data_IF_800631935159
#
_entry.id   IF_800631935159
#
_cell.length_a   1.000
_cell.length_b   1.000
_cell.length_c   1.000
_cell.angle_alpha   90.00
_cell.angle_beta   90.00
_cell.angle_gamma   90.00
#
_symmetry.space_group_name_H-M   'P 1'
#
loop_
_entity.id
_entity.type
_entity.pdbx_description
1 polymer ?
#
# COMPACT_ATOMS: atom_id res chain seq x y z
N UNK A 1 67.49 -50.66 -24.88
CA UNK A 1 68.15 -50.20 -26.12
C UNK A 1 68.12 -48.58 -26.19
N UNK A 2 69.07 -47.93 -26.05
CA UNK A 2 69.25 -46.22 -26.45
C UNK A 2 68.39 -45.62 -27.15
N UNK A 3 67.73 -44.85 -26.71
CA UNK A 3 68.03 -43.05 -27.83
C UNK A 3 67.11 -42.36 -26.87
N UNK A 4 67.55 -41.17 -25.84
CA UNK A 4 68.42 -39.91 -26.42
C UNK A 4 67.62 -39.35 -27.45
N UNK A 5 67.47 -37.77 -26.40
CA UNK A 5 66.85 -36.81 -27.61
C UNK A 5 66.72 -35.65 -26.74
N UNK A 6 67.50 -35.03 -26.64
CA UNK A 6 67.60 -33.36 -25.91
C UNK A 6 66.70 -32.45 -26.23
N UNK A 7 66.55 -31.28 -25.14
CA UNK A 7 65.79 -30.23 -25.26
C UNK A 7 66.33 -29.22 -26.30
N UNK A 8 65.83 -28.46 -26.89
CA UNK A 8 66.33 -27.34 -27.38
C UNK A 8 65.91 -25.64 -27.20
N UNK A 9 66.36 -24.54 -26.91
CA UNK A 9 65.54 -23.86 -25.74
C UNK A 9 64.60 -22.91 -26.82
N UNK A 10 63.30 -22.25 -25.77
CA UNK A 10 62.46 -21.38 -26.31
C UNK A 10 63.33 -19.64 -26.34
N UNK A 11 62.62 -19.45 -27.72
CA UNK A 11 63.01 -17.85 -27.38
C UNK A 11 61.47 -17.29 -27.88
N UNK A 12 62.12 -16.50 -26.26
CA UNK A 12 60.90 -15.45 -26.35
C UNK A 12 60.66 -14.32 -27.29
N UNK A 13 59.45 -13.70 -27.81
CA UNK A 13 58.94 -12.30 -28.76
C UNK A 13 59.16 -10.98 -27.55
N UNK A 14 59.40 -10.36 -28.01
CA UNK A 14 59.23 -9.29 -27.16
C UNK A 14 57.48 -8.89 -27.46
N UNK A 15 56.39 -8.62 -26.42
CA UNK A 15 55.41 -8.15 -26.69
C UNK A 15 55.36 -6.73 -26.74
N UNK A 16 54.91 -6.39 -27.96
CA UNK A 16 54.04 -5.18 -28.07
C UNK A 16 53.32 -4.37 -27.27
N UNK A 17 54.33 -3.39 -26.55
CA UNK A 17 53.13 -2.69 -25.37
C UNK A 17 51.83 -1.73 -26.09
N UNK A 18 51.33 -2.35 -25.06
CA UNK A 18 49.63 -1.61 -25.50
C UNK A 18 49.29 -0.14 -25.32
N UNK A 19 49.41 0.30 -27.07
CA UNK A 19 49.51 2.03 -26.59
C UNK A 19 47.63 2.24 -25.43
N UNK A 20 48.45 3.30 -24.63
CA UNK A 20 47.65 3.99 -23.53
C UNK A 20 46.14 3.81 -24.27
N UNK A 21 45.12 3.28 -23.56
CA UNK A 21 43.91 3.84 -23.99
C UNK A 21 43.27 5.34 -24.06
N UNK A 22 43.30 6.30 -24.54
CA UNK A 22 42.48 7.49 -24.31
C UNK A 22 42.09 7.61 -22.81
N UNK A 23 42.27 8.26 -21.90
CA UNK A 23 42.17 9.26 -20.46
C UNK A 23 40.01 9.28 -21.17
N UNK A 24 39.00 8.25 -20.35
CA UNK A 24 37.90 8.78 -20.12
C UNK A 24 37.74 9.91 -19.72
N UNK A 25 37.71 10.83 -20.38
CA UNK A 25 37.49 12.44 -20.16
C UNK A 25 36.91 12.27 -18.95
N UNK A 26 37.24 13.14 -18.12
CA UNK A 26 36.47 13.40 -16.26
C UNK A 26 35.12 13.51 -16.87
N UNK A 27 34.11 12.60 -16.44
CA UNK A 27 32.81 12.59 -15.81
C UNK A 27 33.14 13.84 -14.98
N UNK A 28 32.94 14.97 -15.14
CA UNK A 28 32.40 16.14 -13.96
C UNK A 28 32.36 15.55 -12.72
N UNK A 29 32.91 15.60 -11.66
CA UNK A 29 32.42 15.39 -10.41
C UNK A 29 31.39 16.16 -10.03
N UNK A 30 30.23 15.71 -10.76
CA UNK A 30 29.04 16.51 -10.04
C UNK A 30 28.94 16.92 -8.62
N UNK A 31 28.97 18.32 -8.42
CA UNK A 31 29.11 18.52 -6.98
C UNK A 31 28.01 17.49 -6.29
N UNK A 32 28.25 16.96 -5.32
CA UNK A 32 27.33 15.99 -4.58
C UNK A 32 26.80 16.11 -3.65
N UNK A 33 26.87 17.68 -3.22
CA UNK A 33 25.98 18.25 -2.16
C UNK A 33 24.84 18.65 -3.41
N UNK A 34 24.99 19.11 -5.08
CA UNK A 34 24.28 19.62 -5.42
C UNK A 34 23.22 18.02 -6.13
N UNK A 35 23.29 17.06 -5.83
CA UNK A 35 23.09 16.16 -6.45
C UNK A 35 22.10 15.26 -5.65
N UNK A 36 22.88 15.68 -4.49
CA UNK A 36 21.59 15.31 -3.00
C UNK A 36 20.32 16.30 -3.29
N UNK A 37 20.69 17.48 -3.24
CA UNK A 37 19.21 18.06 -2.89
C UNK A 37 18.41 17.95 -3.75
N UNK A 38 18.90 17.57 -5.25
CA UNK A 38 18.18 17.25 -6.33
C UNK A 38 17.74 15.83 -6.21
N UNK A 39 18.31 14.95 -5.78
CA UNK A 39 17.95 13.78 -5.46
C UNK A 39 16.65 13.71 -4.06
N UNK A 40 16.22 14.84 -3.13
CA UNK A 40 15.59 15.05 -2.21
C UNK A 40 14.40 15.59 -2.74
N UNK A 41 14.56 16.45 -3.91
CA UNK A 41 13.57 17.11 -5.00
C UNK A 41 12.32 16.43 -5.21
N UNK A 42 13.28 15.64 -6.00
CA UNK A 42 12.25 14.46 -6.48
C UNK A 42 11.66 13.44 -6.24
N UNK A 43 12.68 13.29 -4.98
CA UNK A 43 11.81 12.24 -3.87
C UNK A 43 10.53 13.18 -3.46
N UNK A 44 10.66 14.20 -2.86
CA UNK A 44 9.21 14.71 -2.24
C UNK A 44 8.28 15.23 -3.51
N UNK A 45 8.63 15.40 -4.77
CA UNK A 45 7.60 15.46 -5.63
C UNK A 45 7.36 13.87 -5.78
N UNK A 46 7.80 12.91 -5.91
CA UNK A 46 7.50 11.47 -5.66
C UNK A 46 6.19 11.24 -4.76
N UNK A 47 6.84 11.72 -3.89
CA UNK A 47 6.24 11.66 -2.50
C UNK A 47 4.65 12.34 -2.79
N UNK A 48 4.36 13.67 -2.70
CA UNK A 48 3.40 14.43 -3.17
C UNK A 48 2.33 13.60 -4.11
N UNK A 49 3.25 13.38 -5.25
CA UNK A 49 2.09 12.86 -6.26
C UNK A 49 1.27 11.41 -5.92
N UNK A 50 1.53 10.49 -4.82
CA UNK A 50 1.62 9.38 -5.14
C UNK A 50 0.08 9.80 -3.91
N UNK A 51 0.15 10.43 -2.96
CA UNK A 51 -0.49 11.36 -1.91
C UNK A 51 -1.50 11.71 -2.78
N UNK A 52 -0.96 12.50 -3.68
CA UNK A 52 -2.27 13.03 -4.02
C UNK A 52 -3.03 11.84 -5.11
N UNK A 53 -2.14 11.42 -5.81
CA UNK A 53 -3.47 10.02 -6.31
C UNK A 53 -4.12 9.58 -5.29
N UNK A 54 -3.36 8.67 -3.98
CA UNK A 54 -4.01 8.47 -3.34
C UNK A 54 -5.58 9.24 -2.69
N UNK A 55 -5.08 10.37 -2.42
CA UNK A 55 -6.52 11.46 -2.33
C UNK A 55 -7.30 11.28 -3.07
N UNK A 56 -7.05 11.46 -4.43
CA UNK A 56 -8.03 11.91 -5.35
C UNK A 56 -8.87 10.72 -5.20
N UNK A 57 -8.28 9.60 -5.55
CA UNK A 57 -8.79 8.16 -5.49
C UNK A 57 -9.60 7.98 -4.35
N UNK A 58 -9.51 8.04 -3.16
CA UNK A 58 -10.13 8.08 -2.06
C UNK A 58 -11.39 9.48 -2.15
N UNK A 59 -11.41 10.12 -2.44
CA UNK A 59 -12.90 11.09 -2.81
C UNK A 59 -13.64 10.57 -3.88
N UNK A 60 -12.95 9.68 -4.98
CA UNK A 60 -14.13 9.17 -5.90
C UNK A 60 -14.61 7.69 -5.28
N UNK A 61 -13.83 7.03 -4.27
CA UNK A 61 -14.36 5.83 -3.90
C UNK A 61 -15.78 6.55 -2.65
N UNK A 62 -15.53 7.73 -2.22
CA UNK A 62 -16.30 8.50 -1.38
C UNK A 62 -17.84 8.96 -2.00
N UNK A 63 -17.46 8.85 -3.45
CA UNK A 63 -18.48 9.45 -3.94
C UNK A 63 -19.41 8.43 -4.29
N UNK A 64 -18.30 7.09 -4.93
CA UNK A 64 -19.30 5.80 -5.51
C UNK A 64 -20.31 5.32 -3.91
N UNK A 65 -19.54 5.46 -2.69
CA UNK A 65 -20.38 4.72 -1.47
C UNK A 65 -21.48 5.38 -1.68
N UNK A 66 -21.63 6.66 -1.27
CA UNK A 66 -22.70 7.89 -1.30
C UNK A 66 -23.36 7.48 -2.05
N UNK A 67 -23.60 7.20 -3.43
CA UNK A 67 -24.11 6.86 -4.52
C UNK A 67 -25.00 5.88 -4.02
N UNK A 68 -24.15 4.80 -3.22
CA UNK A 68 -24.45 3.37 -3.31
C UNK A 68 -25.77 3.53 -2.11
N UNK A 69 -25.26 4.11 -0.75
CA UNK A 69 -26.40 4.45 0.09
C UNK A 69 -27.34 5.23 -0.72
N UNK A 70 -27.43 6.02 -0.95
CA UNK A 70 -28.64 6.72 -2.07
C UNK A 70 -29.45 5.95 -2.90
N UNK A 71 -28.81 5.11 -3.07
CA UNK A 71 -29.57 3.63 -4.29
C UNK A 71 -28.72 2.49 -4.76
N UNK A 72 -29.32 1.96 -3.59
CA UNK A 72 -28.93 0.66 -3.24
C UNK A 72 -29.21 -0.58 -3.95
N UNK A 73 -28.15 -0.51 -5.41
CA UNK A 73 -28.70 -1.44 -6.51
C UNK A 73 -27.50 -2.49 -6.60
N UNK A 74 -27.22 -3.62 -7.30
CA UNK A 74 -26.11 -3.94 -7.57
C UNK A 74 -25.50 -3.69 -8.86
N UNK A 75 -25.74 -2.39 -9.67
CA UNK A 75 -24.95 -1.86 -10.18
C UNK A 75 -24.06 -0.88 -9.33
N UNK A 76 -24.56 0.07 -8.41
CA UNK A 76 -24.22 1.33 -7.38
C UNK A 76 -23.07 0.58 -6.34
N UNK A 77 -23.21 -0.74 -6.19
CA UNK A 77 -22.95 -1.51 -4.84
C UNK A 77 -21.27 -2.05 -6.47
N UNK A 78 -21.89 -2.73 -6.71
CA UNK A 78 -20.43 -3.05 -7.91
C UNK A 78 -19.19 -1.69 -8.38
N UNK A 79 -20.24 -0.59 -8.57
CA UNK A 79 -19.40 0.44 -8.51
C UNK A 79 -18.73 1.05 -7.15
N UNK A 80 -19.17 0.66 -6.20
CA UNK A 80 -18.23 1.27 -5.29
C UNK A 80 -17.15 0.29 -4.96
N UNK A 81 -17.63 -1.32 -5.03
CA UNK A 81 -16.26 -1.96 -4.91
C UNK A 81 -14.91 -1.82 -6.00
N UNK A 82 -15.19 -1.31 -7.38
CA UNK A 82 -14.37 -0.72 -8.53
C UNK A 82 -13.69 0.15 -7.85
N UNK A 83 -14.65 1.16 -7.55
CA UNK A 83 -13.69 2.15 -6.59
C UNK A 83 -12.91 1.80 -5.24
N UNK A 84 -13.00 1.14 -4.66
CA UNK A 84 -12.53 0.60 -3.41
C UNK A 84 -11.21 -0.10 -4.21
N UNK A 85 -10.97 -1.00 -5.24
CA UNK A 85 -10.08 -0.97 -5.88
C UNK A 85 -9.36 -0.05 -6.60
N UNK A 86 -10.27 0.76 -7.21
CA UNK A 86 -9.00 1.97 -7.74
C UNK A 86 -8.54 2.29 -7.01
N UNK A 87 -8.79 3.16 -5.78
CA UNK A 87 -8.10 3.53 -4.13
C UNK A 87 -7.10 2.57 -3.64
N UNK A 88 -7.81 1.83 -3.87
CA UNK A 88 -6.39 0.70 -2.70
C UNK A 88 -4.48 0.71 -3.72
N UNK A 89 -5.04 0.44 -4.35
CA UNK A 89 -3.59 0.47 -5.42
C UNK A 89 -2.66 1.93 -5.57
N UNK A 90 -3.17 3.06 -5.61
CA UNK A 90 -2.62 4.48 -5.22
C UNK A 90 -1.74 4.52 -4.04
N UNK A 91 -2.88 4.42 -3.04
CA UNK A 91 -2.69 4.22 -1.28
C UNK A 91 -1.64 3.17 -1.38
N UNK A 92 -1.44 2.00 -1.73
CA UNK A 92 -0.35 1.19 -1.56
C UNK A 92 0.87 1.36 -2.06
N UNK A 93 1.38 2.28 -2.91
CA UNK A 93 2.32 2.83 -3.13
C UNK A 93 3.09 3.52 -2.28
N UNK A 94 2.24 4.72 -1.24
CA UNK A 94 2.56 5.09 -0.60
C UNK A 94 3.28 4.67 0.57
N UNK A 95 3.00 3.34 0.62
CA UNK A 95 3.23 2.42 1.94
C UNK A 95 4.83 2.46 1.96
N UNK A 96 5.61 2.69 0.57
CA UNK A 96 7.46 3.51 0.76
C UNK A 96 7.90 4.58 1.43
N UNK A 97 6.81 5.12 1.99
CA UNK A 97 7.05 6.68 2.40
C UNK A 97 6.35 6.28 4.27
N UNK A 98 6.36 5.68 4.78
CA UNK A 98 6.57 5.28 6.11
C UNK A 98 7.80 4.84 6.63
N UNK A 99 7.67 4.91 7.92
CA UNK A 99 8.81 4.57 8.80
C UNK A 99 9.74 5.51 9.53
N UNK A 100 9.54 7.06 8.72
CA UNK A 100 10.34 7.82 8.97
C UNK A 100 9.74 8.86 10.02
N UNK A 101 8.42 8.91 10.31
CA UNK A 101 8.09 9.83 11.36
C UNK A 101 7.46 10.72 10.64
N UNK A 102 6.78 10.66 9.50
CA UNK A 102 6.27 11.61 8.84
C UNK A 102 5.15 11.80 9.19
N UNK A 103 3.85 12.84 8.32
CA UNK A 103 2.70 13.03 8.61
C UNK A 103 1.96 11.89 8.69
N UNK A 104 1.81 10.73 8.01
CA UNK A 104 1.37 9.71 7.96
C UNK A 104 1.30 8.57 9.32
N UNK A 105 2.89 8.09 9.77
CA UNK A 105 3.45 7.58 10.68
C UNK A 105 4.26 7.90 11.82
N UNK A 106 3.74 9.36 12.06
CA UNK A 106 4.03 9.86 13.56
C UNK A 106 3.15 9.30 14.73
N UNK A 107 3.04 10.45 15.86
CA UNK A 107 2.51 9.93 16.82
C UNK A 107 1.07 9.99 17.06
N UNK A 108 0.81 10.85 15.77
CA UNK A 108 -0.12 11.55 15.83
C UNK A 108 -1.19 11.40 14.35
N UNK A 109 -0.12 10.24 13.85
CA UNK A 109 -0.19 10.35 11.79
C UNK A 109 -1.91 9.09 11.68
N UNK A 110 -2.65 9.74 11.17
CA UNK A 110 -3.78 8.84 10.38
C UNK A 110 -3.62 7.21 10.41
N UNK A 111 -2.26 6.73 9.75
CA UNK A 111 -2.28 5.48 9.52
C UNK A 111 -3.32 4.41 10.27
N UNK A 112 -3.35 4.36 11.44
CA UNK A 112 -4.27 3.44 12.26
C UNK A 112 -5.77 3.79 11.59
N UNK A 113 -5.72 5.00 11.40
CA UNK A 113 -7.87 5.41 10.86
C UNK A 113 -7.60 4.92 9.23
N UNK A 114 -6.44 4.87 8.68
CA UNK A 114 -6.64 4.58 7.28
C UNK A 114 -6.68 2.90 6.53
N UNK A 115 -5.27 2.33 7.38
CA UNK A 115 -5.15 1.32 7.19
C UNK A 115 -4.39 0.30 7.75
N UNK A 116 -5.07 -0.08 9.10
CA UNK A 116 -4.92 -0.63 10.08
C UNK A 116 -5.56 -2.56 9.77
N UNK A 117 -4.64 -2.97 10.03
CA UNK A 117 -4.66 -4.47 10.06
C UNK A 117 -4.17 -5.17 11.07
N UNK A 118 -4.34 -6.38 11.68
CA UNK A 118 -6.04 -7.36 11.55
C UNK A 118 -7.09 -6.28 11.71
N UNK A 119 -8.09 -7.19 11.22
CA UNK A 119 -9.59 -6.77 11.61
C UNK A 119 -10.41 -7.73 11.73
N UNK A 120 -11.05 -7.75 13.03
CA UNK A 120 -11.95 -7.86 13.87
C UNK A 120 -13.49 -7.66 13.19
N UNK A 121 -14.00 -8.58 11.92
CA UNK A 121 -15.49 -8.36 11.61
C UNK A 121 -16.50 -7.92 12.55
N UNK A 122 -16.35 -9.03 12.73
CA UNK A 122 -17.33 -9.10 14.14
C UNK A 122 -17.86 -7.70 15.30
N UNK A 123 -16.59 -7.21 15.14
CA UNK A 123 -16.28 -5.87 15.92
C UNK A 123 -17.80 -4.87 15.18
N UNK A 124 -17.50 -4.90 13.70
CA UNK A 124 -18.15 -3.87 12.75
C UNK A 124 -19.78 -4.37 12.52
N UNK A 125 -19.86 -5.27 12.20
CA UNK A 125 -21.26 -5.94 11.86
C UNK A 125 -21.29 -7.55 12.01
N UNK A 126 -22.38 -8.07 11.53
CA UNK A 126 -23.02 -9.88 11.98
C UNK A 126 -21.74 -10.45 10.86
N UNK A 127 -21.39 -11.80 11.98
CA UNK A 127 -20.71 -12.82 11.01
C UNK A 127 -21.61 -13.98 11.11
N UNK A 128 -21.27 -14.97 10.08
CA UNK A 128 -21.39 -16.13 10.50
C UNK A 128 -21.76 -16.73 11.83
N UNK A 129 -22.96 -16.88 12.58
CA UNK A 129 -22.63 -17.63 13.81
C UNK A 129 -22.99 -16.57 14.26
N UNK A 130 -23.38 -15.02 14.46
CA UNK A 130 -23.37 -13.92 15.16
C UNK A 130 -24.48 -12.88 14.79
N UNK A 131 -25.54 -13.27 14.38
CA UNK A 131 -26.42 -12.24 13.97
C UNK A 131 -26.46 -10.73 14.11
N UNK A 132 -26.10 -10.62 15.33
CA UNK A 132 -26.67 -9.54 16.09
C UNK A 132 -25.53 -9.15 16.63
N UNK A 133 -23.81 -9.03 16.34
CA UNK A 133 -22.85 -8.50 16.78
C UNK A 133 -22.64 -7.03 15.96
N UNK A 134 -21.35 -6.32 16.32
CA UNK A 134 -21.07 -5.13 15.68
C UNK A 134 -21.81 -4.20 16.23
N UNK A 135 -21.28 -2.91 15.83
CA UNK A 135 -21.30 -1.56 15.82
C UNK A 135 -22.89 -1.20 15.66
N UNK A 136 -22.99 -1.92 14.11
CA UNK A 136 -23.90 -1.33 13.55
C UNK A 136 -25.58 -2.22 14.19
N UNK A 137 -25.60 -3.05 14.60
CA UNK A 137 -26.49 -3.87 15.41
C UNK A 137 -26.67 -3.70 16.71
N UNK A 138 -25.65 -2.93 17.20
CA UNK A 138 -26.16 -2.59 18.88
C UNK A 138 -26.79 -0.73 18.37
N UNK A 139 -27.94 -0.83 18.37
CA UNK A 139 -28.40 0.28 18.13
C UNK A 139 -28.84 1.18 19.47
N UNK A 140 -28.61 0.13 20.84
CA UNK A 140 -28.69 0.39 22.42
C UNK A 140 -27.91 1.32 22.66
N UNK A 141 -27.13 0.93 22.22
CA UNK A 141 -24.78 1.70 22.93
C UNK A 141 -25.20 2.45 21.44
N UNK A 142 -25.11 2.27 20.54
CA UNK A 142 -24.79 3.48 19.43
C UNK A 142 -25.78 3.78 18.66
N UNK A 143 -26.60 4.66 19.20
CA UNK A 143 -28.08 4.85 18.58
C UNK A 143 -27.67 6.11 16.89
N UNK A 144 -26.57 6.78 16.63
CA UNK A 144 -25.44 7.50 15.93
C UNK A 144 -24.79 6.96 15.67
N UNK A 145 -24.23 6.69 14.32
CA UNK A 145 -22.94 5.78 13.95
C UNK A 145 -22.49 7.18 13.21
N UNK A 146 -21.06 7.95 13.77
CA UNK A 146 -20.72 9.73 13.31
C UNK A 146 -19.37 9.36 13.53
N UNK A 147 -18.60 10.23 12.38
CA UNK A 147 -17.22 10.24 12.56
C UNK A 147 -16.43 10.41 13.82
N UNK A 148 -17.02 11.06 14.67
CA UNK A 148 -15.90 11.13 15.92
C UNK A 148 -16.22 9.94 16.60
N UNK A 149 -17.79 8.55 16.82
CA UNK A 149 -17.71 8.09 17.26
C UNK A 149 -17.10 6.98 16.90
N UNK A 150 -17.03 6.58 15.53
CA UNK A 150 -15.80 5.58 14.55
C UNK A 150 -14.35 5.85 14.89
N UNK A 151 -13.49 7.15 14.94
CA UNK A 151 -12.68 6.89 15.27
C UNK A 151 -12.42 6.97 17.00
N UNK A 152 -13.21 7.71 17.57
CA UNK A 152 -13.31 6.71 19.21
C UNK A 152 -13.09 5.54 19.12
N UNK A 153 -14.18 4.46 18.67
CA UNK A 153 -13.77 3.36 18.69
C UNK A 153 -12.69 2.39 18.05
N UNK A 154 -11.65 3.06 17.06
CA UNK A 154 -10.89 2.21 16.74
C UNK A 154 -9.34 1.95 17.58
N UNK A 155 -9.55 0.40 17.19
CA UNK A 155 -8.52 0.21 18.23
C UNK A 155 -8.69 0.34 20.05
N UNK A 156 -10.23 0.27 20.19
CA UNK A 156 -10.57 0.11 21.53
C UNK A 156 -10.61 -1.18 21.96
N UNK A 157 -9.95 -1.65 22.87
CA UNK A 157 -9.75 -2.82 23.59
C UNK A 157 -9.09 -3.79 23.04
N UNK A 158 -8.49 -4.14 21.98
CA UNK A 158 -8.19 -4.91 20.67
C UNK A 158 -7.26 -4.51 19.61
N UNK A 159 -6.18 -5.04 19.08
CA UNK A 159 -5.62 -4.03 18.03
C UNK A 159 -6.55 -4.41 16.50
N UNK A 160 -7.15 -5.34 16.63
CA UNK A 160 -8.20 -5.87 15.52
C UNK A 160 -9.40 -5.20 15.61
N UNK A 161 -9.88 -4.38 16.59
CA UNK A 161 -11.55 -3.81 16.73
C UNK A 161 -10.98 -2.44 15.64
N UNK A 162 -10.96 -2.46 14.62
CA UNK A 162 -10.82 -1.40 13.74
C UNK A 162 -12.09 -0.84 13.53
N UNK A 163 -12.62 -0.14 13.29
CA UNK A 163 -13.98 1.16 12.73
C UNK A 163 -13.66 1.86 11.87
N UNK A 164 -12.61 1.86 11.11
CA UNK A 164 -12.24 2.87 9.87
C UNK A 164 -11.58 2.40 9.19
N UNK A 165 -11.36 3.06 8.06
CA UNK A 165 -10.27 2.95 6.84
C UNK A 165 -10.74 1.46 5.92
N UNK A 166 -9.47 1.35 5.09
CA UNK A 166 -9.55 0.69 3.89
C UNK A 166 -10.49 -0.99 4.61
N UNK A 167 -9.84 -1.58 5.40
CA UNK A 167 -10.63 -2.78 5.85
C UNK A 167 -12.32 -2.93 6.51
N UNK A 168 -12.16 -1.75 6.82
CA UNK A 168 -13.82 -1.73 7.28
C UNK A 168 -14.69 -1.65 6.30
N UNK A 169 -13.87 -0.75 5.06
CA UNK A 169 -15.04 -0.47 4.19
C UNK A 169 -15.35 -1.67 3.38
N UNK A 170 -13.91 -2.34 3.15
CA UNK A 170 -13.68 -3.67 2.37
C UNK A 170 -14.76 -4.83 2.84
N UNK A 171 -14.70 -4.89 4.39
CA UNK A 171 -15.77 -5.94 5.20
C UNK A 171 -17.31 -5.72 4.62
N UNK A 172 -17.41 -4.51 4.69
CA UNK A 172 -18.46 -3.52 4.51
C UNK A 172 -19.44 -3.38 2.73
N UNK A 173 -18.15 -3.79 1.87
CA UNK A 173 -18.61 -4.07 0.67
C UNK A 173 -18.82 -5.41 0.02
N UNK A 174 -17.95 -6.43 0.48
CA UNK A 174 -17.72 -7.80 0.43
C UNK A 174 -18.10 -8.58 1.58
N UNK A 175 -18.60 -8.30 2.92
CA UNK A 175 -19.02 -9.27 4.02
C UNK A 175 -17.89 -10.23 4.48
N UNK A 176 -18.08 -10.58 5.98
CA UNK A 176 -17.25 -12.12 5.86
C UNK A 176 -17.14 -12.87 4.53
N UNK A 177 -15.52 -13.39 4.76
CA UNK A 177 -14.77 -14.05 3.39
C UNK A 177 -15.23 -15.73 4.24
N UNK A 178 -16.46 -16.08 3.60
CA UNK A 178 -16.74 -17.66 3.48
C UNK A 178 -16.47 -18.44 2.71
N UNK A 179 -15.64 -18.00 1.45
CA UNK A 179 -15.55 -18.25 0.16
C UNK A 179 -14.30 -18.99 -0.23
N UNK A 180 -14.37 -20.42 -0.87
CA UNK A 180 -12.94 -21.19 -1.15
C UNK A 180 -12.47 -20.71 -2.00
N UNK A 181 -13.00 -19.50 -2.78
CA UNK A 181 -12.68 -19.39 -4.36
C UNK A 181 -12.33 -17.75 -4.89
N UNK A 182 -12.68 -17.04 -4.00
CA UNK A 182 -13.09 -15.85 -4.00
C UNK A 182 -13.37 -14.78 -3.32
N UNK A 183 -13.83 -13.22 -3.45
CA UNK A 183 -14.05 -12.28 -2.01
C UNK A 183 -15.80 -13.31 -0.92
N UNK A 184 -15.48 -12.55 -0.19
CA UNK A 184 -17.03 -12.44 0.28
C UNK A 184 -18.08 -11.88 -0.62
N UNK A 185 -19.32 -12.16 -0.10
CA UNK A 185 -20.68 -12.44 -1.37
C UNK A 185 -21.82 -11.31 -0.37
N UNK A 186 -21.31 -10.44 0.03
CA UNK A 186 -22.64 -9.55 0.81
C UNK A 186 -23.40 -9.33 -0.31
N UNK A 187 -24.53 -9.17 0.02
CA UNK A 187 -25.67 -8.51 -0.93
C UNK A 187 -25.31 -7.24 -1.23
N UNK A 188 -26.12 -6.57 -1.86
CA UNK A 188 -26.33 -5.39 -1.99
C UNK A 188 -28.18 -4.56 -1.50
N UNK A 189 -28.59 -5.98 -0.87
CA UNK A 189 -29.89 -5.39 -0.53
C UNK A 189 -29.57 -5.61 1.47
N UNK A 190 -28.41 -5.55 1.93
CA UNK A 190 -28.53 -5.55 2.98
C UNK A 190 -28.62 -4.71 3.77
#
# INVERSE_FOLDING_TARGET
MVACGSAAPSVETPAEEPTAAPAAGAAETADLDALKTEAVETYANIVFANYEDAYNSAVELQDKIDAFVADPTAETMQAAKEAWLAAREPYGQTEAFRFYGGPIDDEDGPEGLINAWPLDEVYIDYVDGEETSGIINDVETYPTIDKELLISLNEVGAEENISTGFHAIEFLLWGQDLSSDGAGNRPYTD
#
